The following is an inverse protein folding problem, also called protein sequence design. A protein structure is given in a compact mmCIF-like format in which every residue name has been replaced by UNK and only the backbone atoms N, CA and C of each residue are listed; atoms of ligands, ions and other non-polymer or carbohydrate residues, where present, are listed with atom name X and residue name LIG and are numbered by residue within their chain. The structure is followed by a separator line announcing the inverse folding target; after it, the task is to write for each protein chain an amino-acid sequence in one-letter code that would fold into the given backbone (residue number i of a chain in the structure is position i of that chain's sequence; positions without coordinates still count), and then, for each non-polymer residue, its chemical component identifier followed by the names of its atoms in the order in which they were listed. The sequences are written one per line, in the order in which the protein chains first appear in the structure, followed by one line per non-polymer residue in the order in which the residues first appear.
data_IF_359429638608
#
_entry.id   IF_359429638608
#
_cell.length_a   1.000
_cell.length_b   1.000
_cell.length_c   1.000
_cell.angle_alpha   90.00
_cell.angle_beta   90.00
_cell.angle_gamma   90.00
#
_symmetry.space_group_name_H-M   'P 1'
#
loop_
_entity.id
_entity.type
_entity.pdbx_description
1 polymer ?
#
# COMPACT_ATOMS: atom_id res chain seq x y z
N UNK A 1 13.22 -20.94 -13.55
CA UNK A 1 14.36 -20.46 -13.00
C UNK A 1 13.99 -19.80 -11.40
N UNK A 2 14.03 -19.91 -10.36
CA UNK A 2 13.73 -19.24 -9.44
C UNK A 2 14.27 -17.57 -9.01
N UNK A 3 13.13 -17.27 -8.69
CA UNK A 3 13.16 -15.41 -8.99
C UNK A 3 14.16 -15.01 -7.76
N UNK A 4 15.05 -14.09 -7.98
CA UNK A 4 16.01 -13.78 -7.35
C UNK A 4 15.47 -12.71 -6.09
N UNK A 5 15.70 -12.87 -5.04
CA UNK A 5 15.18 -11.76 -4.21
C UNK A 5 15.83 -11.38 -3.15
N UNK A 6 15.70 -10.02 -2.76
CA UNK A 6 16.54 -9.56 -1.69
C UNK A 6 15.89 -9.22 -0.47
N UNK A 7 16.48 -8.47 0.89
CA UNK A 7 15.57 -8.07 2.12
C UNK A 7 15.97 -6.89 1.64
N UNK A 8 15.14 -6.11 1.86
CA UNK A 8 15.42 -3.95 1.82
C UNK A 8 13.95 -4.09 3.18
N UNK A 9 15.54 -2.93 3.94
CA UNK A 9 14.77 -2.15 5.03
C UNK A 9 13.89 -0.81 4.81
N UNK A 10 13.04 -0.76 6.09
CA UNK A 10 12.16 0.51 6.29
C UNK A 10 12.49 1.32 5.55
N UNK A 11 14.09 1.82 5.65
CA UNK A 11 14.05 3.09 4.75
C UNK A 11 14.22 2.85 3.04
N UNK A 12 14.79 2.02 2.60
CA UNK A 12 14.84 1.50 1.12
C UNK A 12 13.14 1.43 0.59
N UNK A 13 12.53 0.64 1.72
CA UNK A 13 10.92 0.18 1.31
C UNK A 13 10.08 1.26 1.47
N UNK A 14 10.23 2.41 2.11
CA UNK A 14 10.04 3.54 2.09
C UNK A 14 10.48 4.81 0.45
N UNK A 15 11.71 4.42 -0.01
CA UNK A 15 11.96 4.79 -1.10
C UNK A 15 11.08 4.46 -2.34
N UNK A 16 11.03 2.84 -2.38
CA UNK A 16 10.50 2.33 -3.52
C UNK A 16 8.99 2.47 -3.29
N UNK A 17 8.19 2.75 -2.47
CA UNK A 17 6.40 2.89 -1.67
C UNK A 17 6.05 4.68 -2.14
N UNK A 18 7.44 4.96 -1.60
CA UNK A 18 7.24 6.70 -1.91
C UNK A 18 7.20 7.08 -3.16
N UNK A 19 8.46 5.98 -3.71
CA UNK A 19 8.14 6.45 -5.29
C UNK A 19 7.49 6.19 -6.44
N UNK A 20 6.68 5.33 -5.72
CA UNK A 20 5.31 4.79 -6.85
C UNK A 20 4.21 6.14 -6.34
N UNK A 21 3.83 6.44 -5.04
CA UNK A 21 3.37 6.92 -5.30
C UNK A 21 3.43 8.68 -6.07
N UNK A 22 4.88 9.12 -5.50
CA UNK A 22 5.11 9.60 -6.96
C UNK A 22 4.86 10.28 -8.31
N UNK A 23 5.38 8.37 -8.71
CA UNK A 23 4.74 8.70 -9.80
C UNK A 23 3.31 8.18 -10.55
N UNK A 24 2.44 8.29 -9.32
CA UNK A 24 1.30 7.38 -9.73
C UNK A 24 0.36 8.66 -9.06
N UNK A 25 -0.11 9.67 -9.50
CA UNK A 25 -0.74 11.11 -8.32
C UNK A 25 -1.89 11.05 -8.14
N UNK A 26 -2.55 10.02 -9.13
CA UNK A 26 -4.03 9.53 -8.68
C UNK A 26 -3.82 8.60 -7.97
N UNK A 27 -3.10 7.51 -7.20
CA UNK A 27 -3.04 7.19 -6.31
C UNK A 27 -3.04 8.25 -4.60
N UNK A 28 -2.41 8.83 -5.04
CA UNK A 28 -2.32 10.30 -3.50
C UNK A 28 -3.46 10.84 -3.32
N UNK A 29 -3.99 11.45 -2.95
CA UNK A 29 -5.10 12.19 -2.55
C UNK A 29 -4.33 13.81 -2.71
N UNK A 30 -5.12 14.84 -3.30
CA UNK A 30 -4.90 16.23 -3.51
C UNK A 30 -4.44 16.19 -1.80
N UNK A 31 -3.27 16.86 -1.52
CA UNK A 31 -3.19 17.92 -0.23
C UNK A 31 -3.94 18.88 0.06
N UNK A 32 -4.36 19.68 -0.13
CA UNK A 32 -5.10 20.71 -0.52
C UNK A 32 -6.97 20.18 0.19
N UNK A 33 -7.00 19.15 0.05
CA UNK A 33 -8.50 18.50 0.45
C UNK A 33 -8.17 18.26 1.77
N UNK A 34 -9.30 18.18 2.90
CA UNK A 34 -9.79 18.17 3.73
C UNK A 34 -9.68 16.80 4.53
N UNK A 35 -8.84 16.24 5.01
CA UNK A 35 -9.06 14.26 5.78
C UNK A 35 -10.48 13.61 5.64
N UNK A 36 -10.47 12.75 5.17
CA UNK A 36 -12.04 11.81 5.80
C UNK A 36 -12.21 11.77 7.19
N UNK A 37 -13.17 11.91 7.49
CA UNK A 37 -13.60 11.99 9.17
C UNK A 37 -13.36 10.69 9.34
N UNK A 38 -13.21 9.78 10.44
CA UNK A 38 -12.60 8.77 11.04
C UNK A 38 -13.73 7.88 10.96
N UNK A 39 -15.17 8.90 10.81
CA UNK A 39 -16.31 7.77 10.40
C UNK A 39 -16.66 6.64 8.97
N UNK A 40 -16.08 7.82 8.42
CA UNK A 40 -16.14 7.70 6.93
C UNK A 40 -14.47 6.20 6.76
N UNK A 41 -13.85 6.96 7.48
CA UNK A 41 -12.42 5.99 6.93
C UNK A 41 -12.73 4.54 7.77
N UNK A 42 -13.34 4.63 8.59
CA UNK A 42 -14.17 3.25 9.08
C UNK A 42 -15.10 2.24 8.54
N UNK A 43 -16.06 3.24 7.47
CA UNK A 43 -16.79 2.48 6.79
C UNK A 43 -16.80 2.14 5.90
N UNK A 44 -15.08 2.64 4.89
CA UNK A 44 -15.02 2.60 3.69
C UNK A 44 -13.54 1.70 3.53
N UNK A 45 -13.15 1.34 5.26
CA UNK A 45 -11.71 0.60 5.17
C UNK A 45 -11.50 -0.75 4.29
N UNK A 46 -12.60 -1.45 4.46
CA UNK A 46 -12.28 -2.73 3.96
C UNK A 46 -12.46 -2.54 2.57
N UNK A 47 -13.52 -1.92 1.96
CA UNK A 47 -13.08 -1.74 0.42
C UNK A 47 -12.32 -1.09 0.04
N UNK A 48 -11.28 -0.05 0.54
CA UNK A 48 -10.55 0.38 0.77
C UNK A 48 -8.85 -0.28 0.36
N UNK A 49 -9.11 -1.31 1.28
CA UNK A 49 -7.75 -2.22 1.34
C UNK A 49 -8.12 -3.32 0.49
N UNK A 50 -9.24 -3.60 -0.30
CA UNK A 50 -9.68 -4.66 -1.20
C UNK A 50 -9.08 -3.88 -2.76
N UNK A 51 -9.84 -2.63 -2.76
CA UNK A 51 -8.93 -1.76 -3.64
C UNK A 51 -7.66 -1.48 -4.13
N UNK A 52 -6.93 -1.47 -2.80
CA UNK A 52 -5.48 -1.25 -3.15
C UNK A 52 -4.88 -2.68 -3.07
N UNK A 53 -5.28 -4.42 -2.33
CA UNK A 53 -5.26 -5.51 -3.09
C UNK A 53 -5.06 -5.70 -4.26
N UNK A 54 -6.41 -5.34 -4.81
CA UNK A 54 -6.24 -5.55 -6.67
C UNK A 54 -5.00 -4.71 -7.42
N UNK A 55 -5.18 -3.72 -7.14
CA UNK A 55 -4.25 -3.18 -7.63
C UNK A 55 -2.86 -3.88 -7.68
N UNK A 56 -2.00 -4.12 -6.35
CA UNK A 56 -0.90 -5.01 -5.84
C UNK A 56 -1.23 -6.54 -6.89
N UNK A 57 -2.11 -7.24 -6.91
CA UNK A 57 -1.89 -8.47 -7.54
C UNK A 57 -2.37 -8.12 -8.87
N UNK A 58 -2.81 -7.25 -9.60
CA UNK A 58 -3.17 -6.96 -11.06
C UNK A 58 -1.70 -6.31 -11.87
N UNK A 59 -1.12 -5.21 -10.90
CA UNK A 59 -0.18 -4.02 -10.98
C UNK A 59 -0.54 -3.53 -12.27
N UNK A 60 -1.83 -3.07 -12.22
CA UNK A 60 -2.69 -1.59 -13.05
C UNK A 60 -2.41 -0.81 -11.94
N UNK A 61 -1.56 0.55 -12.97
CA UNK A 61 -1.38 1.56 -12.39
C UNK A 61 -2.30 2.48 -13.52
N UNK A 62 -3.12 2.04 -14.00
CA UNK A 62 -3.78 3.04 -14.91
C UNK A 62 -5.04 3.90 -14.11
N UNK A 63 -5.53 3.23 -13.01
CA UNK A 63 -6.65 4.19 -12.41
C UNK A 63 -7.31 3.15 -11.18
N UNK A 64 -7.59 3.44 -10.51
CA UNK A 64 -8.86 2.71 -9.45
C UNK A 64 -9.71 1.67 -9.92
N UNK A 65 -9.81 0.43 -9.78
CA UNK A 65 -10.88 -0.54 -10.21
C UNK A 65 -12.15 -0.05 -10.16
N UNK A 66 -12.66 -0.26 -11.10
CA UNK A 66 -14.12 0.21 -11.45
C UNK A 66 -15.13 0.08 -10.21
N UNK A 67 -16.00 1.21 -10.42
CA UNK A 67 -16.95 1.35 -9.32
C UNK A 67 -16.35 1.88 -8.25
N UNK A 68 -14.74 1.74 -7.60
CA UNK A 68 -14.38 2.26 -6.23
C UNK A 68 -15.17 3.85 -6.13
N UNK A 69 -15.46 3.24 -5.20
CA UNK A 69 -16.53 5.01 -4.66
C UNK A 69 -15.53 6.20 -4.38
N UNK A 70 -15.87 7.22 -4.25
CA UNK A 70 -15.16 8.51 -3.57
C UNK A 70 -14.39 8.14 -2.57
N UNK A 71 -14.86 8.18 -1.44
CA UNK A 71 -14.38 7.92 -0.02
C UNK A 71 -13.84 6.67 0.27
N UNK A 72 -14.49 5.62 -0.81
CA UNK A 72 -13.01 4.31 -0.52
C UNK A 72 -11.72 4.77 -1.44
N UNK A 73 -11.12 5.62 -2.69
CA UNK A 73 -10.71 5.71 -3.10
C UNK A 73 -9.82 7.36 -2.05
N UNK A 74 -10.38 8.01 -1.31
CA UNK A 74 -9.86 8.55 0.15
C UNK A 74 -9.14 8.13 0.66
N UNK A 75 -9.95 7.20 1.48
CA UNK A 75 -9.57 5.85 2.43
C UNK A 75 -7.84 5.38 1.80
N UNK A 76 -8.50 4.81 1.09
CA UNK A 76 -7.19 4.05 -0.04
C UNK A 76 -6.25 5.14 -0.16
N UNK A 77 -6.00 6.48 -0.50
CA UNK A 77 -4.89 6.95 -0.34
C UNK A 77 -4.36 7.64 0.84
N UNK A 78 -5.26 8.01 2.02
CA UNK A 78 -4.71 7.94 2.95
C UNK A 78 -4.11 6.60 3.69
N UNK A 79 -4.43 5.66 3.52
CA UNK A 79 -3.75 4.35 3.93
C UNK A 79 -2.41 3.91 3.93
N UNK A 80 -2.06 4.40 2.13
CA UNK A 80 -1.05 4.28 1.02
C UNK A 80 -0.11 5.40 1.88
N UNK A 81 -1.04 6.79 1.97
CA UNK A 81 0.04 7.47 2.56
C UNK A 81 0.88 7.32 4.08
N UNK A 82 -0.05 6.78 5.00
CA UNK A 82 0.39 6.64 6.37
C UNK A 82 1.14 5.40 6.31
N UNK A 83 1.04 4.22 5.90
CA UNK A 83 2.15 3.78 5.42
C UNK A 83 3.23 4.02 4.80
N UNK A 84 3.36 4.97 3.68
CA UNK A 84 4.46 5.59 3.81
C UNK A 84 5.23 5.95 4.76
N UNK A 85 4.69 6.86 5.46
CA UNK A 85 5.42 7.76 6.53
C UNK A 85 6.10 6.75 7.63
N UNK A 86 4.62 6.21 8.08
CA UNK A 86 5.05 4.77 9.13
C UNK A 86 6.40 4.14 8.58
N UNK A 87 6.60 3.95 7.43
CA UNK A 87 7.86 2.95 7.09
C UNK A 87 8.90 4.22 7.72
N UNK A 88 8.92 5.40 7.18
CA UNK A 88 10.42 6.09 8.12
C UNK A 88 10.12 6.56 9.50
N UNK A 89 9.12 6.73 10.33
CA UNK A 89 9.04 6.63 11.27
C UNK A 89 10.30 5.82 12.40
N UNK A 90 11.21 6.20 13.12
CA UNK A 90 11.96 5.20 13.69
C UNK A 90 10.95 4.70 14.73
N UNK A 91 10.25 5.27 15.31
CA UNK A 91 9.19 4.98 16.49
C UNK A 91 8.17 3.93 16.09
N UNK A 92 7.94 3.62 14.71
CA UNK A 92 6.80 2.93 13.94
C UNK A 92 7.30 1.38 14.16
N UNK A 93 6.11 0.51 14.52
CA UNK A 93 6.48 -1.15 14.34
C UNK A 93 7.33 -1.65 12.76
N UNK A 94 7.73 -0.41 11.46
CA UNK A 94 8.11 -1.19 10.66
C UNK A 94 9.56 -0.80 10.90
N UNK A 95 10.18 -0.08 11.58
CA UNK A 95 11.74 0.62 11.79
C UNK A 95 13.01 -0.80 11.73
N UNK A 96 11.99 -1.88 12.21
CA UNK A 96 13.03 -3.24 12.30
C UNK A 96 12.58 -4.52 11.70
N UNK A 97 11.98 -3.68 10.65
CA UNK A 97 11.30 -5.19 9.65
C UNK A 97 12.32 -4.66 8.78
N UNK A 98 12.03 -5.92 7.57
CA UNK A 98 12.58 -6.11 6.50
C UNK A 98 11.29 -6.53 5.43
N UNK A 99 11.59 -6.17 4.02
CA UNK A 99 10.81 -6.54 3.17
C UNK A 99 11.47 -8.37 1.94
N UNK A 100 11.06 -9.25 2.21
CA UNK A 100 11.74 -10.08 0.92
C UNK A 100 11.11 -9.92 -0.20
N UNK A 101 11.68 -8.88 -1.20
CA UNK A 101 11.05 -8.20 -2.86
C UNK A 101 12.41 -9.32 -3.78
N UNK A 102 11.51 -9.58 -5.50
CA UNK A 102 12.51 -10.07 -6.41
C UNK A 102 12.83 -8.67 -6.44
N UNK A 103 14.41 -8.76 -7.12
CA UNK A 103 15.61 -7.80 -7.69
C UNK A 103 15.03 -7.42 -8.88
N UNK A 104 14.83 -8.57 -9.59
CA UNK A 104 14.48 -8.39 -10.92
C UNK A 104 13.12 -7.40 -11.90
N UNK A 105 12.63 -7.12 -11.03
CA UNK A 105 10.88 -6.61 -11.25
C UNK A 105 11.17 -4.96 -11.06
N UNK A 106 10.48 -4.20 -12.00
CA UNK A 106 10.73 -2.58 -11.52
C UNK A 106 10.57 -2.19 -10.38
N UNK A 107 10.94 -0.91 -9.90
CA UNK A 107 10.83 -0.54 -8.63
C UNK A 107 9.02 -0.07 -8.24
N UNK A 108 8.28 0.09 -8.98
CA UNK A 108 6.68 0.06 -9.11
C UNK A 108 6.09 -1.39 -8.49
N UNK A 109 7.05 -2.22 -9.27
CA UNK A 109 6.44 -3.61 -8.46
C UNK A 109 6.88 -3.48 -7.28
N UNK A 110 8.04 -3.56 -7.37
CA UNK A 110 8.85 -3.94 -5.98
C UNK A 110 8.09 -3.53 -4.62
N UNK A 111 7.86 -1.70 -5.07
CA UNK A 111 6.55 -1.10 -4.50
C UNK A 111 5.71 -2.05 -3.92
N UNK A 112 4.60 -2.31 -4.94
CA UNK A 112 3.50 -2.78 -4.83
C UNK A 112 3.36 -4.62 -3.61
N UNK A 113 4.46 -5.16 -4.13
CA UNK A 113 4.55 -6.22 -2.53
C UNK A 113 4.70 -5.88 -1.56
N UNK A 114 5.34 -4.63 -1.28
CA UNK A 114 5.51 -4.22 0.12
C UNK A 114 4.61 -3.95 0.61
N UNK A 115 3.60 -3.10 -0.05
CA UNK A 115 2.44 -2.57 0.15
C UNK A 115 0.99 -3.87 0.61
N UNK A 116 1.61 -5.09 -0.59
CA UNK A 116 0.55 -5.77 -0.29
C UNK A 116 0.85 -6.95 0.93
N UNK A 117 2.28 -6.81 1.24
CA UNK A 117 2.69 -7.37 2.99
C UNK A 117 2.32 -6.68 3.39
N UNK A 118 2.12 -5.38 4.02
CA UNK A 118 1.85 -5.31 4.95
C UNK A 118 0.48 -4.92 4.82
N UNK A 119 -0.53 -4.95 4.29
CA UNK A 119 -1.70 -5.04 4.17
C UNK A 119 -2.04 -6.94 4.62
N UNK A 120 -1.50 -7.76 4.32
CA UNK A 120 -1.67 -8.95 4.56
C UNK A 120 -1.19 -9.65 6.17
N UNK A 121 -0.66 -8.36 6.70
CA UNK A 121 0.29 -8.52 8.04
C UNK A 121 -0.74 -7.72 8.81
N UNK A 122 -1.47 -6.58 8.39
CA UNK A 122 -2.58 -5.92 9.03
C UNK A 122 -3.97 -6.92 9.30
N UNK A 123 -3.90 -7.01 8.19
CA UNK A 123 -5.78 -7.58 7.79
C UNK A 123 -5.25 -9.19 7.54
N UNK A 124 -5.02 -10.44 8.51
CA UNK A 124 -4.55 -11.47 8.55
C UNK A 124 -5.98 -12.19 7.88
N UNK A 125 -5.56 -12.73 6.53
CA UNK A 125 -7.15 -13.46 6.35
C UNK A 125 -7.00 -14.90 6.89
N UNK A 126 -8.05 -14.58 8.04
CA UNK A 126 -8.41 -15.55 8.46
C UNK A 126 -8.91 -16.80 7.79
N UNK A 127 -8.02 -17.54 7.22
CA UNK A 127 -9.00 -18.96 6.25
C UNK A 127 -10.09 -19.57 7.81
N UNK A 128 -10.71 -19.29 7.76
CA UNK A 128 -11.78 -19.59 8.51
C UNK A 128 -12.06 -21.30 7.69
N UNK A 129 -11.83 -22.30 8.71
CA UNK A 129 -11.71 -23.63 8.48
C UNK A 129 -12.88 -23.76 8.24
N UNK A 130 -13.82 -24.22 7.21
CA UNK A 130 -15.11 -24.45 7.17
C UNK A 130 -15.25 -26.42 7.74
#
# INVERSE_FOLDING_TARGET
MPQRTKNVDSTTAFELVFGLLQGMPWLVRDASRALPEVAVMKAHQADAVNAILWICETGDLTGWPTQTQRDTRATASYLLTDLAFRLLDPASPFAARAWEIPVDQPPHVQALQIVRHEILRSTPITAQPR
#
